data_IF_948916450145
#
_entry.id   IF_948916450145
#
_cell.length_a   1.000
_cell.length_b   1.000
_cell.length_c   1.000
_cell.angle_alpha   90.00
_cell.angle_beta   90.00
_cell.angle_gamma   90.00
#
_symmetry.space_group_name_H-M   'P 1'
#
loop_
_entity.id
_entity.type
_entity.pdbx_description
1 polymer ?
#
# COMPACT_ATOMS: atom_id res chain seq x y z
N UNK A 1 34.85 -20.22 -13.02
CA UNK A 1 35.28 -18.78 -13.47
C UNK A 1 34.56 -17.60 -12.79
N UNK A 2 34.72 -16.82 -12.11
CA UNK A 2 33.77 -15.87 -11.33
C UNK A 2 33.56 -15.22 -12.13
N UNK A 3 32.42 -15.21 -12.93
CA UNK A 3 31.41 -14.27 -13.47
C UNK A 3 30.77 -12.98 -12.44
N UNK A 4 31.79 -12.67 -11.89
CA UNK A 4 30.81 -11.57 -11.24
C UNK A 4 29.85 -10.36 -11.80
N UNK A 5 28.30 -10.78 -11.73
CA UNK A 5 27.31 -10.21 -12.04
C UNK A 5 27.64 -8.82 -11.36
N UNK A 6 27.57 -7.71 -12.38
CA UNK A 6 27.76 -6.31 -11.89
C UNK A 6 26.38 -6.19 -11.28
N UNK A 7 26.45 -5.83 -9.85
CA UNK A 7 24.73 -5.67 -9.72
C UNK A 7 24.52 -4.37 -9.70
N UNK A 8 23.43 -4.34 -11.43
CA UNK A 8 22.48 -2.94 -11.50
C UNK A 8 22.60 -1.91 -10.51
N UNK A 9 22.64 -0.97 -11.22
CA UNK A 9 22.34 -0.04 -9.76
C UNK A 9 20.70 0.14 -9.03
N UNK A 10 20.70 -0.35 -8.10
CA UNK A 10 19.53 -0.88 -7.15
C UNK A 10 19.73 -2.12 -7.05
N UNK A 11 20.08 -2.66 -5.84
CA UNK A 11 19.78 -3.95 -5.31
C UNK A 11 18.55 -4.33 -4.90
N UNK A 12 17.67 -5.57 -5.17
CA UNK A 12 16.69 -6.17 -4.76
C UNK A 12 16.02 -5.00 -3.82
N UNK A 13 16.78 -4.99 -2.96
CA UNK A 13 15.68 -4.24 -1.31
C UNK A 13 16.03 -2.97 -1.78
N UNK A 14 16.97 -2.17 -2.54
CA UNK A 14 16.20 -0.64 -3.15
C UNK A 14 14.98 -0.50 -4.07
N UNK A 15 15.39 -1.90 -4.72
CA UNK A 15 13.91 -2.14 -5.96
C UNK A 15 12.66 -2.38 -5.41
N UNK A 16 13.04 -3.23 -4.03
CA UNK A 16 11.52 -3.35 -3.52
C UNK A 16 10.90 -2.47 -2.46
N UNK A 17 12.09 -1.56 -1.81
CA UNK A 17 12.00 -0.26 -1.91
C UNK A 17 11.41 0.90 -2.21
N UNK A 18 11.66 1.00 -3.23
CA UNK A 18 11.39 2.01 -4.46
C UNK A 18 9.86 2.03 -4.75
N UNK A 19 9.79 0.50 -5.49
CA UNK A 19 8.16 0.13 -5.67
C UNK A 19 7.44 0.28 -4.43
N UNK A 20 7.71 -0.15 -3.32
CA UNK A 20 6.53 0.11 -2.33
C UNK A 20 6.27 1.56 -1.88
N UNK A 21 7.38 2.17 -1.79
CA UNK A 21 7.45 4.02 -1.94
C UNK A 21 6.28 4.34 -2.75
N UNK A 22 6.35 4.09 -4.31
CA UNK A 22 5.43 4.55 -5.17
C UNK A 22 4.18 3.92 -5.18
N UNK A 23 3.74 2.42 -4.92
CA UNK A 23 2.79 2.23 -4.45
C UNK A 23 1.92 2.80 -3.45
N UNK A 24 2.40 3.05 -2.25
CA UNK A 24 2.15 3.80 -1.32
C UNK A 24 1.52 5.00 -1.67
N UNK A 25 2.11 5.87 -2.23
CA UNK A 25 2.05 7.29 -3.29
C UNK A 25 0.65 7.50 -3.76
N UNK A 26 0.90 6.00 -4.68
CA UNK A 26 -0.03 6.13 -5.74
C UNK A 26 -1.52 5.82 -5.12
N UNK A 27 -1.00 4.67 -3.61
CA UNK A 27 -2.58 3.77 -3.43
C UNK A 27 -3.41 5.57 -2.46
N UNK A 28 -2.65 6.49 -1.91
CA UNK A 28 -2.81 7.13 -1.31
C UNK A 28 -3.77 8.33 -2.10
N UNK A 29 -2.74 9.30 -3.33
CA UNK A 29 -3.19 10.09 -4.24
C UNK A 29 -4.99 9.44 -4.54
N UNK A 30 -4.83 8.06 -5.13
CA UNK A 30 -6.46 7.36 -5.55
C UNK A 30 -7.01 7.15 -4.43
N UNK A 31 -6.23 6.50 -2.79
CA UNK A 31 -7.89 6.43 -2.19
C UNK A 31 -8.10 7.34 -1.07
N UNK A 32 -7.29 8.79 -1.41
CA UNK A 32 -7.89 10.17 -0.46
C UNK A 32 -9.42 10.57 -1.07
N UNK A 33 -9.38 10.87 -2.39
CA UNK A 33 -10.10 11.63 -2.56
C UNK A 33 -11.13 10.17 -3.18
N UNK A 34 -11.13 9.32 -3.10
CA UNK A 34 -11.89 7.85 -3.23
C UNK A 34 -12.82 7.86 -2.25
N UNK A 35 -11.84 7.74 -1.23
CA UNK A 35 -12.98 7.40 0.57
C UNK A 35 -13.86 9.26 0.60
N UNK A 36 -13.13 10.25 0.05
CA UNK A 36 -13.76 11.53 0.79
C UNK A 36 -15.08 11.51 -0.22
N UNK A 37 -15.17 10.79 -1.50
CA UNK A 37 -16.54 10.93 -2.30
C UNK A 37 -17.52 10.19 -1.79
N UNK A 38 -16.67 8.91 -1.80
CA UNK A 38 -17.69 7.47 -1.24
C UNK A 38 -18.26 7.93 0.08
N UNK A 39 -17.66 8.87 1.46
CA UNK A 39 -18.23 9.09 2.81
C UNK A 39 -19.16 10.01 2.66
N UNK A 40 -18.46 11.46 1.78
CA UNK A 40 -18.96 12.50 2.28
C UNK A 40 -20.13 13.24 1.28
N UNK A 41 -20.07 11.95 0.10
CA UNK A 41 -21.59 12.37 -1.02
C UNK A 41 -22.18 11.43 -1.22
N UNK A 42 -23.60 12.07 -1.41
CA UNK A 42 -24.82 11.03 -1.78
C UNK A 42 -24.74 10.95 -2.99
N UNK A 43 -24.34 9.44 -3.60
CA UNK A 43 -24.72 9.15 -4.87
C UNK A 43 -25.49 7.63 -5.01
N UNK A 44 -25.94 7.43 -5.92
CA UNK A 44 -26.69 6.29 -6.50
C UNK A 44 -25.44 5.40 -6.81
N UNK A 45 -25.10 3.57 -6.10
CA UNK A 45 -23.80 2.92 -6.53
C UNK A 45 -22.62 3.32 -5.89
N UNK A 46 -22.46 4.44 -5.08
CA UNK A 46 -21.62 4.27 -3.51
C UNK A 46 -21.03 3.01 -3.04
N UNK A 47 -22.16 2.12 -2.34
CA UNK A 47 -21.82 1.19 -1.98
C UNK A 47 -21.10 0.23 -2.95
N UNK A 48 -21.69 -0.27 -4.56
CA UNK A 48 -21.60 -0.78 -5.07
C UNK A 48 -19.67 -0.49 -5.40
N UNK A 49 -19.21 1.00 -5.71
CA UNK A 49 -18.38 1.35 -6.28
C UNK A 49 -16.83 1.12 -4.96
N UNK A 50 -17.92 0.88 -3.64
CA UNK A 50 -16.36 0.85 -2.36
C UNK A 50 -16.65 -0.75 -2.21
N UNK A 51 -17.50 -1.48 -2.68
CA UNK A 51 -17.26 -3.07 -3.04
C UNK A 51 -16.57 -3.34 -4.09
N UNK A 52 -16.41 -2.94 -4.97
CA UNK A 52 -15.16 -3.08 -6.24
C UNK A 52 -14.31 -2.74 -6.10
N UNK A 53 -13.93 -1.67 -5.42
CA UNK A 53 -12.84 -1.33 -4.73
C UNK A 53 -12.00 -2.12 -3.78
N UNK A 54 -12.99 -2.50 -3.10
CA UNK A 54 -12.29 -3.32 -1.58
C UNK A 54 -12.69 -4.99 -2.37
N UNK A 55 -12.78 -5.34 -2.83
CA UNK A 55 -13.43 -6.83 -3.95
C UNK A 55 -12.14 -7.90 -3.70
N UNK A 56 -10.76 -6.80 -4.06
CA UNK A 56 -9.35 -7.87 -4.18
C UNK A 56 -9.18 -8.55 -2.99
N UNK A 57 -9.57 -7.89 -1.49
CA UNK A 57 -9.04 -8.13 -0.36
C UNK A 57 -10.05 -9.28 0.34
N UNK A 58 -10.53 -9.51 -0.35
CA UNK A 58 -12.14 -11.24 -0.37
C UNK A 58 -11.45 -12.43 -0.94
N UNK A 59 -10.59 -11.76 -1.75
CA UNK A 59 -9.85 -13.12 -2.44
C UNK A 59 -8.79 -13.73 -2.32
N UNK A 60 -8.50 -14.97 -2.04
CA UNK A 60 -7.16 -15.43 -1.91
C UNK A 60 -6.01 -15.39 -2.66
N UNK A 61 -4.86 -14.76 -2.23
CA UNK A 61 -3.85 -13.84 -2.76
C UNK A 61 -3.13 -14.43 -3.92
N UNK A 62 -2.82 -15.59 -3.83
CA UNK A 62 -2.77 -16.84 -4.85
C UNK A 62 -3.97 -16.60 -6.39
N UNK A 63 -5.24 -16.62 -5.88
CA UNK A 63 -6.28 -16.46 -6.80
C UNK A 63 -5.63 -15.01 -7.88
N UNK A 64 -5.92 -13.93 -6.73
CA UNK A 64 -5.83 -12.82 -7.18
C UNK A 64 -4.53 -12.87 -8.19
N UNK A 65 -3.29 -13.56 -7.35
CA UNK A 65 -1.60 -13.15 -8.42
C UNK A 65 -1.89 -14.22 -9.94
N UNK A 66 -2.75 -15.40 -9.83
CA UNK A 66 -3.39 -15.55 -11.29
C UNK A 66 -4.38 -14.60 -12.28
N UNK A 67 -4.96 -13.93 -11.86
CA UNK A 67 -5.81 -13.60 -12.18
C UNK A 67 -4.96 -12.48 -13.03
N UNK A 68 -4.18 -10.98 -12.09
CA UNK A 68 -3.19 -10.33 -12.62
C UNK A 68 -2.14 -10.78 -13.38
N UNK A 69 -1.93 -12.29 -13.54
CA UNK A 69 -0.43 -13.24 -14.63
C UNK A 69 -1.50 -12.93 -15.67
N UNK A 70 -2.67 -13.68 -15.67
CA UNK A 70 -3.30 -13.59 -16.89
C UNK A 70 -3.82 -12.75 -17.78
N UNK A 71 -4.01 -11.50 -17.18
CA UNK A 71 -4.71 -10.31 -17.52
C UNK A 71 -3.42 -9.66 -18.06
N UNK A 72 -2.09 -9.82 -17.20
CA UNK A 72 -1.26 -8.93 -17.31
C UNK A 72 0.04 -9.12 -18.65
N UNK A 73 -0.09 -10.66 -19.12
CA UNK A 73 0.20 -11.35 -19.59
C UNK A 73 -0.16 -10.77 -21.37
N UNK A 74 -1.12 -10.52 -21.63
CA UNK A 74 -1.80 -9.80 -22.42
C UNK A 74 -1.60 -9.05 -22.91
N UNK A 75 -1.37 -7.75 -21.92
CA UNK A 75 -0.71 -6.51 -22.36
C UNK A 75 0.84 -6.11 -21.98
N UNK A 76 1.91 -7.62 -22.41
CA UNK A 76 3.27 -7.35 -22.01
C UNK A 76 3.42 -6.81 -20.82
N UNK A 77 2.88 -6.67 -19.97
CA UNK A 77 3.17 -6.43 -18.36
C UNK A 77 4.16 -7.23 -17.67
N UNK A 78 4.28 -8.24 -17.91
CA UNK A 78 5.19 -9.30 -17.06
C UNK A 78 6.48 -8.84 -17.23
N UNK A 79 7.23 -9.18 -16.49
CA UNK A 79 8.29 -8.66 -15.74
C UNK A 79 9.17 -7.59 -16.23
N UNK A 80 8.15 -6.49 -16.06
CA UNK A 80 8.41 -5.57 -15.66
C UNK A 80 7.66 -4.25 -14.54
N UNK A 81 8.68 -3.71 -14.28
CA UNK A 81 8.49 -2.56 -13.04
C UNK A 81 7.08 -1.52 -12.81
N UNK A 82 6.67 -1.72 -14.28
CA UNK A 82 5.39 -1.34 -14.65
C UNK A 82 4.33 -2.19 -14.46
N UNK A 83 4.35 -3.55 -14.60
CA UNK A 83 3.86 -4.32 -14.18
C UNK A 83 3.26 -4.37 -12.80
N UNK A 84 4.18 -4.69 -12.30
CA UNK A 84 4.65 -4.94 -10.32
C UNK A 84 4.04 -3.76 -9.73
N UNK A 85 4.03 -2.48 -10.11
CA UNK A 85 3.71 -1.07 -9.13
C UNK A 85 1.56 -1.58 -9.68
N UNK A 86 1.96 -2.04 -10.44
CA UNK A 86 0.26 -1.69 -11.03
C UNK A 86 -0.36 -2.78 -10.14
N UNK A 87 0.04 -4.29 -10.56
CA UNK A 87 -0.01 -5.29 -9.66
C UNK A 87 -0.70 -5.39 -7.79
N UNK A 88 0.79 -4.54 -7.36
CA UNK A 88 1.35 -4.32 -6.14
C UNK A 88 -0.45 -2.75 -5.97
N UNK A 89 -0.90 -1.97 -6.48
CA UNK A 89 -1.66 -1.42 -6.14
C UNK A 89 -2.80 -1.89 -6.20
N UNK A 90 -2.83 -2.41 -6.79
CA UNK A 90 -4.05 -3.66 -6.76
C UNK A 90 -4.59 -4.36 -5.70
N UNK A 91 -3.61 -4.64 -5.47
CA UNK A 91 -3.35 -5.44 -3.53
C UNK A 91 -3.43 -4.37 -2.32
N UNK A 92 -2.46 -2.96 -2.54
CA UNK A 92 -2.66 -2.10 -1.51
C UNK A 92 -3.72 -0.96 -1.87
N UNK A 93 -4.25 -0.57 -2.81
CA UNK A 93 -5.55 0.29 -2.64
C UNK A 93 -6.46 0.03 -1.44
N UNK A 94 -6.85 -0.96 -1.57
CA UNK A 94 -8.26 -1.96 -0.94
C UNK A 94 -7.81 -1.07 0.35
N UNK A 95 -6.74 -1.54 0.69
CA UNK A 95 -6.82 -1.00 2.58
C UNK A 95 -5.96 0.20 2.76
N UNK A 96 -6.02 1.34 1.83
CA UNK A 96 -6.13 2.60 1.89
C UNK A 96 -7.26 3.75 2.43
N UNK A 97 -7.99 2.70 1.16
CA UNK A 97 -9.26 3.02 0.66
C UNK A 97 -10.25 2.80 1.84
N UNK A 98 -10.07 1.77 2.51
CA UNK A 98 -10.96 1.49 3.65
C UNK A 98 -10.12 2.12 5.31
N UNK A 99 -8.99 2.45 5.31
CA UNK A 99 -8.63 3.03 6.38
C UNK A 99 -9.37 4.14 6.02
N UNK A 100 -8.64 5.29 5.00
CA UNK A 100 -9.13 6.94 4.68
C UNK A 100 -10.62 6.63 4.99
N UNK A 101 -11.46 5.91 4.81
CA UNK A 101 -13.02 5.91 4.51
C UNK A 101 -13.45 5.70 6.27
N UNK A 102 -13.13 4.33 6.97
CA UNK A 102 -13.34 4.69 8.60
C UNK A 102 -12.84 5.97 9.58
N UNK A 103 -11.23 6.57 8.94
CA UNK A 103 -10.63 7.73 9.46
C UNK A 103 -11.92 8.81 8.78
N UNK A 104 -12.33 9.00 7.97
CA UNK A 104 -13.61 10.21 7.61
C UNK A 104 -14.93 9.72 8.11
N UNK A 105 -15.45 8.65 7.99
CA UNK A 105 -16.93 8.61 8.71
C UNK A 105 -16.47 8.62 9.76
N UNK A 106 -15.70 8.74 11.17
CA UNK A 106 -15.51 8.81 12.51
C UNK A 106 -15.04 10.62 12.62
N UNK A 107 -14.17 11.45 11.78
CA UNK A 107 -14.49 12.54 11.54
C UNK A 107 -15.79 13.74 11.72
N UNK A 108 -15.90 14.24 13.15
CA UNK A 108 -16.93 15.15 13.07
C UNK A 108 -17.21 16.12 11.81
N UNK A 109 -18.49 16.60 11.47
CA UNK A 109 -18.18 17.30 10.45
C UNK A 109 -18.67 18.81 10.72
N UNK A 110 -18.70 19.17 11.83
CA UNK A 110 -19.17 20.34 12.37
C UNK A 110 -18.12 21.22 11.73
N UNK A 111 -16.87 21.10 11.61
CA UNK A 111 -15.66 21.80 11.50
C UNK A 111 -15.89 22.56 9.93
N UNK A 112 -16.20 20.85 8.76
CA UNK A 112 -16.39 21.68 7.65
C UNK A 112 -17.67 22.12 7.24
N UNK A 113 -18.83 22.24 7.71
CA UNK A 113 -20.13 22.79 8.02
C UNK A 113 -19.88 24.52 8.42
N UNK A 114 -19.09 24.73 9.36
CA UNK A 114 -18.38 26.08 9.78
C UNK A 114 -18.14 26.28 8.43
N UNK A 115 -16.92 25.89 8.57
CA UNK A 115 -16.00 26.58 6.89
C UNK A 115 -17.17 26.87 5.76
N UNK A 116 -18.02 25.57 5.21
CA UNK A 116 -18.93 26.25 4.24
C UNK A 116 -19.81 27.46 4.36
N UNK A 117 -20.35 27.51 5.95
CA UNK A 117 -21.45 28.45 6.74
C UNK A 117 -20.63 29.77 6.19
N UNK A 118 -19.29 30.13 6.92
CA UNK A 118 -18.50 31.38 6.51
C UNK A 118 -18.27 31.34 5.42
N UNK A 119 -18.43 30.77 4.35
CA UNK A 119 -18.44 31.05 2.78
C UNK A 119 -17.30 30.50 2.00
N UNK A 120 -16.64 29.90 2.69
CA UNK A 120 -15.59 28.59 2.23
C UNK A 120 -16.07 27.59 0.61
N UNK A 121 -15.29 27.63 -0.10
CA UNK A 121 -15.60 26.56 -1.41
C UNK A 121 -15.29 24.99 -1.05
N UNK A 122 -16.15 24.04 -1.66
CA UNK A 122 -16.08 23.02 -1.15
C UNK A 122 -14.34 21.92 -0.93
N UNK A 123 -13.57 22.52 -2.41
CA UNK A 123 -12.40 22.15 -2.44
C UNK A 123 -11.51 23.21 -1.52
N UNK A 124 -11.90 24.28 -1.13
CA UNK A 124 -10.59 25.13 -0.07
C UNK A 124 -11.15 24.60 1.47
N UNK A 125 -12.15 23.79 1.64
CA UNK A 125 -12.86 23.25 2.75
C UNK A 125 -12.06 21.40 2.71
N UNK A 126 -12.28 21.26 1.71
CA UNK A 126 -11.14 19.76 1.44
C UNK A 126 -9.85 19.51 2.10
N UNK A 127 -8.88 20.82 1.09
CA UNK A 127 -7.70 21.01 1.08
C UNK A 127 -7.24 21.34 2.95
N UNK A 128 -8.10 22.36 3.09
CA UNK A 128 -7.44 23.09 4.44
C UNK A 128 -8.18 22.58 5.80
N UNK A 129 -8.86 21.78 5.95
CA UNK A 129 -9.59 21.81 7.23
C UNK A 129 -9.99 20.15 6.89
N UNK A 130 -10.84 19.21 6.19
CA UNK A 130 -10.92 17.96 5.72
C UNK A 130 -9.35 17.08 5.69
N UNK A 131 -8.47 16.91 4.79
CA UNK A 131 -7.27 16.83 4.49
C UNK A 131 -6.26 17.25 5.84
N UNK A 132 -5.83 17.87 6.66
CA UNK A 132 -5.48 18.24 7.63
C UNK A 132 -5.78 17.34 8.99
N UNK A 133 -7.08 17.35 8.69
CA UNK A 133 -8.37 16.72 10.04
C UNK A 133 -8.03 14.61 9.58
N UNK A 134 -7.44 14.71 8.59
CA UNK A 134 -7.69 13.33 8.20
C UNK A 134 -5.95 12.62 8.58
N UNK A 135 -4.73 13.45 8.30
CA UNK A 135 -3.63 13.34 8.84
C UNK A 135 -3.48 12.17 9.44
N UNK A 136 -4.17 11.76 10.50
CA UNK A 136 -3.77 9.90 11.40
C UNK A 136 -4.03 9.33 10.68
N UNK A 137 -5.08 9.41 9.65
CA UNK A 137 -5.58 8.16 8.96
C UNK A 137 -5.12 8.31 7.85
N UNK A 138 -4.22 9.21 6.87
CA UNK A 138 -3.15 9.19 5.96
C UNK A 138 -1.80 8.18 6.32
N UNK A 139 -1.22 8.39 7.36
CA UNK A 139 -0.28 8.35 7.99
C UNK A 139 -0.65 6.70 8.47
N UNK A 140 -1.21 6.18 8.70
CA UNK A 140 -2.09 4.88 8.99
C UNK A 140 -2.17 3.95 7.25
N UNK A 141 -2.83 4.25 7.17
CA UNK A 141 -3.01 4.13 5.39
C UNK A 141 -1.36 3.98 4.53
N UNK A 142 -0.96 5.00 4.70
CA UNK A 142 0.88 5.11 3.85
C UNK A 142 1.28 3.43 4.74
N UNK A 143 1.10 3.89 6.13
CA UNK A 143 1.98 2.24 6.69
C UNK A 143 1.79 1.08 6.29
N UNK A 144 0.08 0.96 6.38
CA UNK A 144 0.33 -0.15 5.83
C UNK A 144 -0.16 -0.79 4.53
N UNK A 145 -0.15 0.92 3.48
CA UNK A 145 0.17 -0.02 1.84
C UNK A 145 1.62 0.12 1.60
N UNK A 146 2.69 0.63 2.73
CA UNK A 146 3.68 0.45 2.57
C UNK A 146 4.41 -0.76 2.67
N UNK A 147 3.82 -1.65 3.93
CA UNK A 147 4.22 -2.75 4.87
C UNK A 147 3.59 -3.86 3.89
N UNK A 148 2.31 -3.96 2.98
CA UNK A 148 1.55 -4.48 2.78
C UNK A 148 2.43 -4.61 0.73
N UNK A 149 2.84 -3.55 0.70
CA UNK A 149 3.57 -3.89 -0.84
C UNK A 149 4.91 -4.32 -0.83
N UNK A 150 5.97 -3.57 0.29
CA UNK A 150 6.89 -4.37 0.77
C UNK A 150 6.87 -6.05 0.90
N UNK A 151 6.00 -6.09 1.60
CA UNK A 151 6.05 -7.47 1.84
C UNK A 151 5.39 -8.68 0.95
N UNK A 152 4.99 -8.31 0.02
CA UNK A 152 4.01 -8.98 -0.87
C UNK A 152 4.89 -9.87 -1.43
N UNK A 153 5.13 -11.40 -1.61
CA UNK A 153 6.02 -12.41 -2.44
C UNK A 153 4.73 -12.79 -3.19
N UNK A 154 4.07 -13.32 -3.19
CA UNK A 154 2.74 -14.21 -4.08
C UNK A 154 2.72 -13.94 -5.01
N UNK A 155 2.27 -12.18 -5.27
CA UNK A 155 1.71 -11.49 -6.69
C UNK A 155 3.16 -11.26 -6.93
N UNK A 156 4.25 -10.63 -6.45
CA UNK A 156 5.34 -10.89 -7.33
C UNK A 156 5.68 -11.92 -7.57
N UNK A 157 5.79 -13.08 -7.14
CA UNK A 157 6.29 -14.74 -7.63
C UNK A 157 5.69 -14.69 -9.23
N UNK A 158 4.77 -14.42 -9.18
CA UNK A 158 3.76 -14.65 -10.80
C UNK A 158 4.57 -13.49 -12.02
N UNK A 159 4.66 -12.14 -11.80
CA UNK A 159 5.16 -11.22 -12.69
C UNK A 159 6.66 -11.32 -12.29
N UNK A 160 7.12 -11.20 -11.57
CA UNK A 160 8.66 -11.50 -11.83
C UNK A 160 9.77 -12.23 -12.66
N UNK A 161 10.85 -11.80 -13.04
CA UNK A 161 11.53 -12.49 -14.32
C UNK A 161 12.93 -12.05 -13.97
N UNK A 162 13.57 -12.95 -15.09
CA UNK A 162 15.27 -13.21 -14.55
C UNK A 162 15.64 -11.87 -14.36
N UNK A 163 15.75 -10.43 -14.61
CA UNK A 163 15.91 -9.32 -14.70
C UNK A 163 15.35 -8.33 -13.20
N UNK A 164 14.23 -8.44 -12.75
CA UNK A 164 13.03 -7.89 -11.85
C UNK A 164 13.14 -8.90 -10.46
N UNK A 165 13.58 -8.49 -9.35
CA UNK A 165 12.93 -9.49 -8.70
C UNK A 165 13.01 -8.28 -7.09
N UNK A 166 12.19 -8.81 -6.11
CA UNK A 166 12.59 -8.07 -4.95
C UNK A 166 12.89 -9.13 -3.70
N UNK A 167 13.40 -7.97 -2.80
CA UNK A 167 14.11 -9.08 -1.62
C UNK A 167 12.90 -10.05 -1.20
N UNK A 168 12.08 -9.92 -0.77
CA UNK A 168 11.34 -10.73 -0.52
C UNK A 168 11.09 -12.04 -1.37
N UNK A 169 10.89 -12.19 -2.55
CA UNK A 169 11.17 -13.17 -3.48
C UNK A 169 12.72 -13.89 -3.67
N UNK A 170 13.87 -12.95 -3.66
CA UNK A 170 14.97 -13.12 -3.26
C UNK A 170 15.16 -14.14 -2.11
N UNK A 171 14.80 -13.95 -1.16
CA UNK A 171 14.92 -14.90 0.01
C UNK A 171 14.24 -15.92 0.05
N UNK A 172 12.71 -15.91 -0.71
CA UNK A 172 11.89 -16.71 -0.73
C UNK A 172 12.74 -18.24 -1.41
N UNK A 173 13.55 -17.56 -2.81
CA UNK A 173 14.08 -18.68 -3.30
C UNK A 173 14.82 -19.06 -3.26
N UNK A 174 16.07 -18.38 -2.33
CA UNK A 174 17.23 -18.81 -1.39
C UNK A 174 16.60 -19.88 -0.87
N UNK A 175 16.01 -19.86 0.20
CA UNK A 175 15.08 -20.67 0.95
C UNK A 175 15.55 -21.83 0.77
N UNK A 176 14.47 -21.71 -0.92
CA UNK A 176 14.47 -23.15 -1.05
C UNK A 176 15.03 -24.02 -1.55
N UNK A 177 16.01 -23.29 -2.72
CA UNK A 177 17.43 -23.59 -3.17
C UNK A 177 18.54 -24.13 -2.06
N UNK A 178 18.65 -23.33 -0.84
CA UNK A 178 20.02 -23.23 -0.17
C UNK A 178 18.86 -23.14 1.43
N UNK A 179 19.56 -24.18 2.54
CA UNK A 179 18.94 -24.34 3.76
C UNK A 179 20.52 -23.20 4.56
N UNK A 180 20.41 -22.23 4.93
CA UNK A 180 21.74 -21.63 5.00
C UNK A 180 21.30 -20.39 6.21
N UNK A 181 22.03 -20.55 7.62
CA UNK A 181 21.60 -19.58 8.13
C UNK A 181 21.91 -18.52 7.40
N UNK A 182 22.28 -17.64 7.48
CA UNK A 182 21.99 -16.09 6.12
C UNK A 182 20.61 -15.87 6.04
N UNK A 183 19.99 -16.82 5.64
CA UNK A 183 18.58 -16.53 5.94
C UNK A 183 17.45 -16.50 6.77
N UNK A 184 17.69 -16.66 7.84
CA UNK A 184 17.67 -16.54 9.60
C UNK A 184 17.56 -15.14 9.72
N UNK A 185 19.04 -14.57 9.77
CA UNK A 185 19.56 -13.27 9.76
C UNK A 185 18.90 -12.27 8.53
N UNK A 186 18.51 -12.48 7.34
CA UNK A 186 17.77 -11.49 7.04
C UNK A 186 16.49 -11.03 7.25
N UNK A 187 16.01 -12.35 7.77
CA UNK A 187 14.73 -12.65 8.28
C UNK A 187 14.29 -11.36 9.22
N UNK A 188 15.17 -11.15 10.41
CA UNK A 188 15.29 -10.91 11.71
C UNK A 188 15.64 -9.82 11.37
N UNK A 189 16.31 -9.15 9.94
CA UNK A 189 16.43 -7.42 9.56
C UNK A 189 15.21 -6.96 8.69
N UNK A 190 14.19 -8.34 8.19
CA UNK A 190 12.93 -7.65 7.45
C UNK A 190 11.56 -7.29 9.08
N UNK A 191 11.64 -8.42 10.05
CA UNK A 191 11.43 -8.09 11.20
C UNK A 191 11.38 -6.87 11.96
N UNK A 192 12.55 -6.38 11.75
CA UNK A 192 12.86 -5.22 12.71
C UNK A 192 12.45 -3.82 12.24
N UNK A 193 12.75 -4.04 10.43
CA UNK A 193 12.02 -2.96 9.46
C UNK A 193 10.35 -3.15 9.67
N UNK A 194 9.82 -3.53 9.69
CA UNK A 194 8.57 -3.57 10.20
C UNK A 194 7.99 -3.23 11.15
N UNK A 195 8.68 -3.95 12.46
CA UNK A 195 8.45 -3.32 13.83
C UNK A 195 8.57 -1.71 13.90
N UNK A 196 9.89 -1.51 13.46
CA UNK A 196 10.46 -0.15 13.19
C UNK A 196 9.24 0.67 12.40
N UNK A 197 8.70 0.43 11.27
CA UNK A 197 7.84 1.16 10.34
C UNK A 197 6.51 1.30 11.53
N UNK A 198 5.64 -0.22 12.28
CA UNK A 198 4.94 0.06 12.96
C UNK A 198 5.09 1.16 14.34
N UNK A 199 6.40 0.90 15.21
CA UNK A 199 6.92 2.04 15.77
C UNK A 199 6.41 3.28 15.60
N UNK A 200 7.09 3.81 14.01
CA UNK A 200 6.77 5.38 13.65
C UNK A 200 5.62 5.60 13.69
N UNK A 201 4.86 4.60 12.61
CA UNK A 201 3.19 5.20 12.70
C UNK A 201 2.34 4.77 14.12
N UNK A 202 2.98 4.41 14.98
CA UNK A 202 2.15 4.29 16.68
C UNK A 202 2.21 5.72 17.15
N UNK A 203 3.51 6.50 16.97
CA UNK A 203 4.42 7.77 17.97
C UNK A 203 3.80 8.44 16.74
N UNK A 204 3.24 8.65 15.52
CA UNK A 204 2.46 9.52 14.35
C UNK A 204 1.56 9.75 14.85
N UNK A 205 0.57 8.35 15.04
CA UNK A 205 -0.39 8.58 15.77
C UNK A 205 -1.17 8.87 16.46
N UNK A 206 -0.01 8.55 17.71
CA UNK A 206 -0.29 9.40 19.30
C UNK A 206 -1.54 8.11 20.01
N UNK A 207 -1.35 6.61 18.98
CA UNK A 207 -2.25 5.95 19.60
C UNK A 207 -1.99 5.20 21.23
N UNK A 208 -0.49 5.32 21.63
CA UNK A 208 0.01 5.33 22.93
C UNK A 208 -0.81 6.19 24.06
N UNK A 209 -1.62 7.38 23.77
CA UNK A 209 -2.02 8.67 24.43
C UNK A 209 -3.05 7.92 24.33
N UNK A 210 -3.97 7.04 23.86
CA UNK A 210 -5.52 6.76 23.84
C UNK A 210 -5.75 5.46 24.81
N UNK A 211 -4.53 4.90 25.06
CA UNK A 211 -4.89 3.62 25.81
C UNK A 211 -4.58 4.17 27.88
N UNK A 212 -3.77 5.27 27.48
CA UNK A 212 -3.21 5.27 29.05
C UNK A 212 -4.29 6.41 29.75
N UNK A 213 -5.47 6.17 29.02
CA UNK A 213 -7.24 6.94 30.24
C UNK A 213 -7.43 5.84 30.65
#
# INVERSE_FOLDING_TARGET
PNGSKAIPHGGPLFRGQTMAFVVTILSLVIGIPAAWVIVRMEFKGRDLLFNVFTAPLLLPTIVLGLAILIVFASFGLLATMRGLVLAHLVVSLPYALRILAVSLATQDRSCEEAALTLGAKPLSVFFRVTLPMLSPGIVAAAALCFLVSFDEVVITLFLTGPRISTLPVELYDYVYNTADPLVAAASVLLILLTLGVILVVERAMGLGRAFVK
#
